data_IF_645309034135
#
_entry.id   IF_645309034135
#
_cell.length_a   1.000
_cell.length_b   1.000
_cell.length_c   1.000
_cell.angle_alpha   90.00
_cell.angle_beta   90.00
_cell.angle_gamma   90.00
#
_symmetry.space_group_name_H-M   'P 1'
#
loop_
_entity.id
_entity.type
_entity.pdbx_description
1 polymer ?
#
# COMPACT_ATOMS: atom_id res chain seq x y z
N UNK A 1 -12.92 15.51 5.38
CA UNK A 1 -12.31 15.35 4.76
C UNK A 1 -12.26 14.09 3.51
N UNK A 2 -13.59 14.36 2.73
CA UNK A 2 -14.23 13.69 1.87
C UNK A 2 -14.12 13.25 0.40
N UNK A 3 -13.00 12.44 -0.24
CA UNK A 3 -12.86 12.28 -1.53
C UNK A 3 -13.95 12.83 -2.48
N UNK A 4 -14.06 14.33 -2.72
CA UNK A 4 -14.97 14.92 -4.32
C UNK A 4 -14.94 13.75 -5.19
N UNK A 5 -16.43 12.85 -4.84
CA UNK A 5 -16.80 11.96 -6.61
C UNK A 5 -17.29 12.79 -7.72
N UNK A 6 -17.12 13.99 -7.10
CA UNK A 6 -17.50 14.80 -8.57
C UNK A 6 -19.18 14.40 -8.63
N UNK A 7 -20.03 13.87 -7.87
CA UNK A 7 -21.13 13.24 -8.14
C UNK A 7 -21.33 12.42 -8.78
N UNK A 8 -20.44 11.34 -8.73
CA UNK A 8 -20.26 10.50 -9.02
C UNK A 8 -19.38 9.14 -8.46
N UNK A 9 -18.11 8.36 -8.94
CA UNK A 9 -17.47 7.30 -8.27
C UNK A 9 -15.53 8.02 -8.71
N UNK A 10 -15.05 7.35 -8.24
CA UNK A 10 -13.94 7.45 -8.36
C UNK A 10 -13.36 6.64 -9.45
N UNK A 11 -12.75 7.23 -10.37
CA UNK A 11 -12.45 6.59 -11.76
C UNK A 11 -11.11 5.34 -12.12
N UNK A 12 -10.23 6.53 -11.39
CA UNK A 12 -8.65 5.95 -11.42
C UNK A 12 -7.74 7.36 -11.61
N UNK A 13 -6.79 7.19 -12.00
CA UNK A 13 -5.57 7.86 -12.15
C UNK A 13 -5.20 7.92 -13.37
N UNK A 14 -4.92 9.22 -14.27
CA UNK A 14 -3.84 9.34 -15.46
C UNK A 14 -3.10 10.47 -14.91
N UNK A 15 -2.14 9.76 -16.18
CA UNK A 15 -0.57 10.49 -16.70
C UNK A 15 -0.46 11.18 -17.84
N UNK A 16 -1.06 12.21 -17.97
CA UNK A 16 -1.81 12.74 -19.49
C UNK A 16 -2.72 11.90 -20.01
N UNK A 17 -2.64 11.34 -21.52
CA UNK A 17 -3.57 10.36 -21.45
C UNK A 17 -3.79 9.03 -21.19
N UNK A 18 -2.94 8.50 -20.61
CA UNK A 18 -2.67 7.22 -20.20
C UNK A 18 -2.71 6.81 -18.46
N UNK A 19 -3.58 5.93 -18.66
CA UNK A 19 -4.85 5.38 -17.61
C UNK A 19 -3.58 5.20 -16.49
N UNK A 20 -3.03 5.06 -15.28
CA UNK A 20 -1.81 4.53 -14.66
C UNK A 20 -2.49 3.82 -13.38
N UNK A 21 -3.87 4.13 -13.02
CA UNK A 21 -5.01 3.41 -12.42
C UNK A 21 -6.31 3.39 -12.16
N UNK A 22 -6.98 2.27 -12.84
CA UNK A 22 -8.35 2.54 -12.83
C UNK A 22 -8.63 1.85 -11.54
N UNK A 23 -9.94 2.05 -11.23
CA UNK A 23 -10.97 1.80 -10.17
C UNK A 23 -11.23 0.38 -10.39
N UNK A 24 -10.94 -0.70 -9.76
CA UNK A 24 -11.36 -1.99 -10.10
C UNK A 24 -12.95 -2.03 -9.24
N UNK A 25 -13.32 -1.78 -8.53
CA UNK A 25 -14.50 -1.17 -7.70
C UNK A 25 -15.98 -0.51 -8.67
N UNK A 26 -15.48 0.09 -9.88
CA UNK A 26 -16.50 1.23 -10.60
C UNK A 26 -18.24 0.45 -10.78
N UNK A 27 -18.72 0.92 -10.73
CA UNK A 27 -18.97 2.18 -10.66
C UNK A 27 -19.81 2.32 -9.25
N UNK A 28 -19.03 1.57 -8.25
CA UNK A 28 -19.28 1.72 -6.86
C UNK A 28 -18.92 3.17 -6.24
N UNK A 29 -20.06 4.16 -5.64
CA UNK A 29 -19.33 5.18 -5.39
C UNK A 29 -19.02 5.23 -3.86
N UNK A 30 -17.67 5.06 -3.99
CA UNK A 30 -16.89 4.92 -2.44
C UNK A 30 -15.49 5.54 -2.67
N UNK A 31 -15.06 5.97 -1.95
CA UNK A 31 -13.99 7.48 -1.53
C UNK A 31 -12.41 6.23 -2.19
N UNK A 32 -11.76 7.04 -2.48
CA UNK A 32 -9.94 6.53 -2.66
C UNK A 32 -9.69 4.94 -1.70
N UNK A 33 -9.72 5.63 -0.57
CA UNK A 33 -9.32 5.09 0.93
C UNK A 33 -10.33 4.24 0.69
N UNK A 34 -11.62 3.41 1.13
CA UNK A 34 -12.60 2.65 0.49
C UNK A 34 -11.86 1.38 -0.53
N UNK A 35 -11.53 2.32 -1.57
CA UNK A 35 -10.88 1.49 -2.94
C UNK A 35 -9.98 0.60 -2.55
N UNK A 36 -8.93 1.76 -1.57
CA UNK A 36 -7.35 1.14 -1.33
C UNK A 36 -7.60 -0.32 -0.08
N UNK A 37 -8.82 -0.37 0.73
CA UNK A 37 -8.57 -1.15 1.65
C UNK A 37 -9.60 -2.11 0.57
N UNK A 38 -10.82 -2.43 -0.02
CA UNK A 38 -11.16 -3.04 -0.73
C UNK A 38 -10.00 -3.92 -1.61
N UNK A 39 -9.11 -3.11 -2.34
CA UNK A 39 -8.37 -3.75 -2.77
C UNK A 39 -7.55 -4.36 -2.31
N UNK A 40 -7.02 -3.97 -1.07
CA UNK A 40 -6.11 -5.29 0.25
C UNK A 40 -7.10 -6.31 0.38
N UNK A 41 -8.18 -6.44 0.62
CA UNK A 41 -9.21 -6.93 1.08
C UNK A 41 -9.27 -8.51 -0.01
N UNK A 42 -9.46 -8.02 -1.39
CA UNK A 42 -9.83 -8.58 -2.59
C UNK A 42 -8.30 -9.28 -2.77
N UNK A 43 -7.17 -9.13 -2.76
CA UNK A 43 -5.61 -9.19 -2.94
C UNK A 43 -5.81 -10.72 -1.93
N UNK A 44 -6.20 -10.22 -0.81
CA UNK A 44 -5.78 -11.34 0.37
C UNK A 44 -6.84 -12.62 0.01
N UNK A 45 -8.29 -12.36 -0.37
CA UNK A 45 -8.65 -13.27 -0.54
C UNK A 45 -8.02 -14.14 -1.77
N UNK A 46 -7.74 -13.71 -2.79
CA UNK A 46 -6.85 -14.23 -4.08
C UNK A 46 -5.55 -14.75 -3.10
N UNK A 47 -4.75 -14.58 -2.25
CA UNK A 47 -3.67 -14.96 -2.12
C UNK A 47 -3.69 -16.47 -0.76
N UNK A 48 -5.39 -16.20 -0.09
CA UNK A 48 -5.76 -17.23 0.51
C UNK A 48 -6.38 -18.28 -0.34
N UNK A 49 -6.51 -18.32 -1.33
CA UNK A 49 -6.83 -18.87 -2.97
C UNK A 49 -5.86 -19.78 -3.48
N UNK A 50 -4.45 -19.41 -2.83
CA UNK A 50 -2.86 -19.46 -3.67
C UNK A 50 -2.58 -18.63 -4.42
N UNK A 51 -2.77 -17.65 -4.64
CA UNK A 51 -2.05 -16.50 -5.65
C UNK A 51 -0.87 -16.44 -4.51
N UNK A 52 -0.05 -15.20 -5.32
CA UNK A 52 1.43 -15.34 -4.96
C UNK A 52 0.69 -13.99 -4.28
N UNK A 53 1.66 -13.79 -2.47
CA UNK A 53 1.39 -12.64 -1.77
C UNK A 53 1.18 -11.26 -2.44
N UNK A 54 0.53 -10.23 -2.54
CA UNK A 54 0.51 -8.98 -2.96
C UNK A 54 0.87 -8.43 -2.10
N UNK A 55 1.87 -8.34 -0.47
CA UNK A 55 2.25 -7.93 0.50
C UNK A 55 3.12 -8.46 1.33
N UNK A 56 4.27 -9.06 0.59
CA UNK A 56 4.67 -10.81 0.91
C UNK A 56 5.29 -10.31 2.50
N UNK A 57 5.07 -10.94 3.51
CA UNK A 57 5.27 -10.89 5.09
C UNK A 57 6.57 -10.08 4.94
N UNK A 58 7.70 -10.80 4.50
CA UNK A 58 9.18 -10.31 4.28
C UNK A 58 9.11 -8.88 3.81
N UNK A 59 9.14 -8.18 3.26
CA UNK A 59 9.17 -6.53 3.02
C UNK A 59 8.44 -6.16 3.60
N UNK A 60 7.13 -6.52 4.44
CA UNK A 60 6.48 -5.73 5.62
C UNK A 60 7.50 -5.75 6.85
N UNK A 61 8.18 -6.63 6.99
CA UNK A 61 9.02 -6.83 8.45
C UNK A 61 10.10 -5.65 7.85
N UNK A 62 10.71 -5.85 6.67
CA UNK A 62 11.79 -4.69 6.11
C UNK A 62 10.76 -3.89 6.38
N UNK A 63 9.76 -2.88 5.77
CA UNK A 63 9.50 -1.77 6.25
C UNK A 63 9.37 -1.16 7.46
N UNK A 64 9.10 -2.27 8.42
CA UNK A 64 8.93 -2.01 9.60
C UNK A 64 10.06 -1.61 10.27
N UNK A 65 11.13 -2.63 10.17
CA UNK A 65 12.70 -2.77 10.65
C UNK A 65 13.13 -0.81 10.27
N UNK A 66 12.76 -0.49 8.79
CA UNK A 66 13.32 0.71 8.68
C UNK A 66 12.49 1.97 9.14
N UNK A 67 11.23 1.74 9.51
CA UNK A 67 10.57 2.89 10.48
C UNK A 67 11.14 2.60 11.98
N UNK A 68 11.54 1.63 12.54
CA UNK A 68 12.06 1.70 14.09
C UNK A 68 13.30 2.48 13.44
N UNK A 69 14.22 1.88 12.57
CA UNK A 69 15.83 2.31 12.44
C UNK A 69 15.81 3.78 12.25
N UNK A 70 14.69 4.33 11.70
CA UNK A 70 14.87 6.06 11.20
C UNK A 70 14.14 6.93 12.81
N UNK A 71 13.32 6.15 13.44
CA UNK A 71 13.30 6.69 15.03
C UNK A 71 14.04 6.05 15.76
N UNK A 72 15.11 5.54 16.25
CA UNK A 72 16.44 5.39 16.50
C UNK A 72 17.28 6.41 16.13
N UNK A 73 17.33 6.83 14.61
CA UNK A 73 18.35 7.55 14.27
C UNK A 73 18.29 9.58 14.60
N UNK A 74 16.82 9.94 14.69
CA UNK A 74 15.94 10.70 15.03
C UNK A 74 16.16 10.76 16.26
N UNK A 75 16.45 9.88 17.40
CA UNK A 75 16.71 9.59 18.55
C UNK A 75 17.74 10.44 19.23
N UNK A 76 19.05 9.90 18.15
CA UNK A 76 20.44 9.69 18.31
C UNK A 76 20.88 10.81 17.68
N UNK A 77 20.50 11.73 17.15
CA UNK A 77 20.92 12.87 16.01
C UNK A 77 21.61 12.77 15.21
N UNK A 78 21.74 11.08 14.67
CA UNK A 78 22.81 10.98 13.65
C UNK A 78 22.57 9.76 12.94
N UNK A 79 23.12 9.26 11.97
CA UNK A 79 23.40 8.27 10.96
C UNK A 79 23.29 6.48 11.78
N UNK A 80 22.09 5.96 11.30
CA UNK A 80 22.10 4.82 12.29
C UNK A 80 22.57 3.51 11.18
N UNK A 81 23.06 2.59 11.66
CA UNK A 81 23.49 1.47 10.56
C UNK A 81 22.73 0.05 10.90
N UNK A 82 22.07 -0.56 9.88
CA UNK A 82 21.04 -1.64 9.70
C UNK A 82 22.34 -2.86 10.09
N UNK A 83 21.55 -3.62 9.80
CA UNK A 83 22.02 -5.36 9.53
C UNK A 83 21.03 -6.10 9.22
N UNK A 84 21.41 -7.01 8.50
CA UNK A 84 20.65 -8.16 7.80
C UNK A 84 19.47 -8.55 8.37
N UNK A 85 18.53 -8.81 8.27
CA UNK A 85 17.90 -9.45 8.95
C UNK A 85 17.13 -10.88 8.66
N UNK A 86 16.40 -11.59 9.26
CA UNK A 86 15.96 -13.26 9.50
C UNK A 86 14.95 -12.92 7.82
N UNK A 87 14.80 -12.06 7.37
CA UNK A 87 13.65 -12.14 6.27
C UNK A 87 14.49 -12.46 4.76
N UNK A 88 15.54 -11.51 5.18
CA UNK A 88 16.15 -11.17 3.92
C UNK A 88 17.04 -12.84 3.45
N UNK A 89 16.37 -13.51 3.38
CA UNK A 89 16.99 -14.69 3.05
C UNK A 89 17.59 -14.76 1.14
#
# INVERSE_FOLDING_TARGET
ESGNLEGYHFKGIQLGSDWVYENPFAPAAINDEDIAIGQCMAKMAEYVGGADAFYPLAEACQDRYLDIKIAESLETGGPVRTSRQAWAQ
#
